data_IF_597304463510
#
_entry.id   IF_597304463510
#
_cell.length_a   1.000
_cell.length_b   1.000
_cell.length_c   1.000
_cell.angle_alpha   90.00
_cell.angle_beta   90.00
_cell.angle_gamma   90.00
#
_symmetry.space_group_name_H-M   'P 1'
#
loop_
_entity.id
_entity.type
_entity.pdbx_description
1 polymer ?
#
# COMPACT_ATOMS: atom_id res chain seq x y z
N UNK A 1 -20.68 -32.30 -24.59
CA UNK A 1 -19.65 -32.14 -24.10
C UNK A 1 -18.74 -31.31 -23.96
N UNK A 2 -18.65 -30.25 -24.86
CA UNK A 2 -17.71 -29.37 -25.29
C UNK A 2 -18.12 -28.06 -24.07
N UNK A 3 -19.43 -27.84 -23.43
CA UNK A 3 -19.44 -26.90 -22.11
C UNK A 3 -18.73 -27.32 -21.33
N UNK A 4 -19.13 -28.69 -21.25
CA UNK A 4 -18.49 -29.48 -19.57
C UNK A 4 -16.87 -29.14 -19.36
N UNK A 5 -16.46 -29.59 -20.29
CA UNK A 5 -14.91 -29.40 -20.63
C UNK A 5 -14.39 -27.81 -20.34
N UNK A 6 -15.42 -27.04 -20.77
CA UNK A 6 -15.10 -25.66 -20.51
C UNK A 6 -15.18 -25.42 -18.83
N UNK A 7 -16.24 -25.82 -18.43
CA UNK A 7 -16.26 -25.50 -17.13
C UNK A 7 -15.13 -26.22 -16.07
N UNK A 8 -15.21 -27.60 -16.46
CA UNK A 8 -13.88 -28.29 -15.85
C UNK A 8 -12.61 -27.48 -15.88
N UNK A 9 -12.42 -26.59 -16.81
CA UNK A 9 -10.98 -26.40 -16.97
C UNK A 9 -10.97 -24.34 -15.88
N UNK A 10 -12.12 -24.12 -16.21
CA UNK A 10 -12.24 -23.06 -15.48
C UNK A 10 -12.46 -23.09 -13.56
N UNK A 11 -12.86 -24.24 -13.22
CA UNK A 11 -12.92 -25.00 -11.81
C UNK A 11 -11.73 -25.26 -11.66
N UNK A 12 -10.83 -25.92 -12.74
CA UNK A 12 -9.44 -25.93 -11.91
C UNK A 12 -8.56 -25.15 -11.81
N UNK A 13 -8.77 -23.80 -13.05
CA UNK A 13 -7.84 -22.83 -12.95
C UNK A 13 -8.45 -21.75 -11.30
N UNK A 14 -9.43 -21.81 -11.17
CA UNK A 14 -10.09 -21.09 -9.84
C UNK A 14 -9.17 -21.62 -8.68
N UNK A 15 -9.39 -23.38 -8.68
CA UNK A 15 -8.51 -23.48 -7.67
C UNK A 15 -7.20 -23.00 -7.46
N UNK A 16 -6.32 -23.24 -8.49
CA UNK A 16 -5.03 -22.87 -8.98
C UNK A 16 -4.73 -21.44 -8.26
N UNK A 17 -5.71 -20.74 -8.72
CA UNK A 17 -6.03 -19.06 -8.35
C UNK A 17 -5.56 -19.05 -6.79
N UNK A 18 -6.84 -19.92 -6.03
CA UNK A 18 -7.02 -20.28 -4.76
C UNK A 18 -6.06 -20.72 -4.23
N UNK A 19 -5.66 -21.70 -4.16
CA UNK A 19 -4.33 -22.04 -3.50
C UNK A 19 -2.71 -21.73 -3.63
N UNK A 20 -2.40 -20.41 -4.79
CA UNK A 20 -1.72 -19.48 -5.09
C UNK A 20 -1.87 -18.05 -4.15
N UNK A 21 -3.03 -17.83 -3.34
CA UNK A 21 -3.16 -16.65 -2.65
C UNK A 21 -2.09 -16.26 -1.30
N UNK A 22 -1.88 -17.11 -1.16
CA UNK A 22 -0.51 -17.12 -0.12
C UNK A 22 -0.75 -16.06 0.72
N UNK A 23 0.11 -14.66 0.70
CA UNK A 23 0.32 -13.67 1.68
C UNK A 23 -0.65 -12.25 0.86
N UNK A 24 -1.39 -12.92 -0.43
CA UNK A 24 -1.98 -12.10 -0.83
C UNK A 24 -1.13 -11.38 -2.37
N UNK A 25 -2.64 -11.42 -3.41
CA UNK A 25 -1.70 -10.89 -4.86
C UNK A 25 -2.43 -9.44 -4.62
N UNK A 26 -1.58 -8.24 -5.40
CA UNK A 26 -1.73 -6.73 -5.51
C UNK A 26 -0.90 -6.37 -6.38
N UNK A 27 -1.58 -5.06 -7.39
CA UNK A 27 -0.82 -4.96 -7.98
C UNK A 27 0.56 -3.73 -7.56
N UNK A 28 1.40 -3.88 -8.25
CA UNK A 28 2.82 -2.56 -7.48
C UNK A 28 2.14 -1.76 -8.15
N UNK A 29 2.88 -0.55 -6.82
CA UNK A 29 2.28 0.69 -6.41
C UNK A 29 3.58 1.26 -7.26
N UNK A 30 3.56 2.37 -7.70
CA UNK A 30 4.69 3.14 -8.52
C UNK A 30 5.24 4.32 -7.24
N UNK A 31 3.91 4.64 -6.39
CA UNK A 31 4.40 5.56 -5.29
C UNK A 31 5.54 4.97 -4.16
N UNK A 32 4.93 3.57 -4.10
CA UNK A 32 5.78 2.85 -2.67
C UNK A 32 6.83 2.38 -3.00
N UNK A 33 6.98 1.65 -4.65
CA UNK A 33 8.31 1.47 -5.21
C UNK A 33 9.28 2.74 -5.16
N UNK A 34 9.02 3.68 -5.38
CA UNK A 34 9.78 5.04 -5.32
C UNK A 34 10.25 5.64 -3.73
N UNK A 35 9.37 5.11 -2.83
CA UNK A 35 9.70 5.32 -1.71
C UNK A 35 10.82 4.16 -1.25
N UNK A 36 10.76 2.73 -1.61
CA UNK A 36 11.96 2.38 -1.17
C UNK A 36 13.04 2.21 -2.55
N UNK A 37 13.04 2.74 -3.20
CA UNK A 37 13.80 3.26 -4.79
C UNK A 37 15.07 4.47 -3.68
N UNK A 38 14.25 5.43 -2.80
CA UNK A 38 14.59 6.48 -2.15
C UNK A 38 16.14 5.92 -1.01
N UNK A 39 15.96 4.65 -0.32
CA UNK A 39 16.75 4.36 0.68
C UNK A 39 18.58 4.38 -0.29
N UNK A 40 18.88 4.54 0.88
CA UNK A 40 20.60 4.83 0.21
C UNK A 40 21.08 3.53 1.11
N UNK A 41 22.49 2.97 0.32
CA UNK A 41 22.83 1.62 0.59
C UNK A 41 23.20 1.82 2.39
N UNK A 42 23.27 0.96 2.88
CA UNK A 42 23.72 0.47 4.53
C UNK A 42 24.99 0.63 4.45
N UNK A 43 25.26 0.09 3.44
CA UNK A 43 27.56 -0.01 3.61
C UNK A 43 27.67 1.38 3.25
N UNK A 44 27.01 2.55 2.99
CA UNK A 44 27.58 3.55 2.67
C UNK A 44 27.99 4.22 1.25
N UNK A 45 27.76 3.31 0.69
CA UNK A 45 27.62 3.84 -0.68
C UNK A 45 26.66 5.26 -1.46
N UNK A 46 27.37 6.19 -2.20
CA UNK A 46 25.93 6.90 -2.47
C UNK A 46 25.36 6.04 -3.92
N UNK A 47 24.64 4.99 -3.61
CA UNK A 47 23.68 4.37 -4.38
C UNK A 47 22.53 3.53 -4.01
N UNK A 48 21.20 3.45 -4.72
CA UNK A 48 20.13 2.72 -3.70
C UNK A 48 20.37 1.37 -3.46
N UNK A 49 20.05 1.33 -2.11
CA UNK A 49 19.64 -0.44 -1.50
C UNK A 49 18.96 -1.14 -2.21
N UNK A 50 18.14 -0.58 -2.78
CA UNK A 50 17.34 -1.31 -3.73
C UNK A 50 17.57 -0.91 -5.58
N UNK A 51 18.58 -1.00 -6.30
CA UNK A 51 18.32 -0.67 -7.55
C UNK A 51 17.34 -1.33 -8.18
N UNK A 52 16.85 -2.43 -8.21
CA UNK A 52 15.83 -3.42 -8.94
C UNK A 52 14.40 -2.34 -8.72
N UNK A 53 13.99 -1.66 -7.92
CA UNK A 53 13.67 -0.61 -7.12
C UNK A 53 13.23 0.86 -8.76
N UNK A 54 14.49 1.15 -8.50
CA UNK A 54 14.72 2.17 -9.49
C UNK A 54 14.74 1.94 -10.98
N UNK A 55 15.31 0.32 -11.44
CA UNK A 55 15.05 -0.35 -12.55
C UNK A 55 13.43 -0.50 -13.16
N UNK A 56 12.89 -0.81 -11.91
CA UNK A 56 11.57 -1.09 -11.80
C UNK A 56 10.58 0.11 -12.43
N UNK A 57 10.93 1.17 -12.38
CA UNK A 57 10.35 3.03 -11.98
C UNK A 57 10.67 2.90 -13.45
N UNK A 58 11.97 2.90 -14.19
CA UNK A 58 12.49 3.19 -15.45
C UNK A 58 11.40 2.26 -16.17
N UNK A 59 11.26 1.36 -16.16
CA UNK A 59 10.78 0.17 -17.07
C UNK A 59 9.18 0.34 -17.38
N UNK A 60 8.23 1.16 -16.22
CA UNK A 60 6.86 0.89 -16.05
C UNK A 60 6.55 2.72 -16.32
N UNK A 61 7.13 3.60 -16.99
CA UNK A 61 6.14 4.76 -16.94
C UNK A 61 5.20 4.47 -18.10
N UNK A 62 3.84 5.14 -18.51
CA UNK A 62 3.27 5.16 -19.05
C UNK A 62 3.17 5.60 -20.44
N UNK A 63 2.24 5.77 -21.47
CA UNK A 63 2.66 6.27 -22.50
C UNK A 63 2.78 8.06 -22.63
N UNK A 64 1.39 8.24 -21.69
CA UNK A 64 1.84 9.77 -21.24
C UNK A 64 2.43 10.24 -20.80
N UNK A 65 4.11 9.62 -19.80
CA UNK A 65 4.87 10.04 -18.70
C UNK A 65 4.21 10.25 -17.65
N UNK A 66 3.36 9.89 -17.21
CA UNK A 66 2.42 9.63 -16.00
C UNK A 66 3.51 8.25 -15.09
N UNK A 67 3.06 7.48 -14.09
CA UNK A 67 3.09 6.85 -13.68
C UNK A 67 1.69 6.16 -12.61
N UNK A 68 0.70 5.33 -12.34
CA UNK A 68 -0.37 4.69 -11.71
C UNK A 68 -1.24 3.68 -12.97
N UNK A 69 -2.25 3.55 -12.37
CA UNK A 69 -3.27 2.58 -12.53
C UNK A 69 -3.31 2.45 -14.17
N UNK A 70 -3.17 1.76 -15.21
CA UNK A 70 -2.89 1.62 -16.45
C UNK A 70 -4.65 1.65 -17.26
N UNK A 71 -5.27 1.12 -16.57
CA UNK A 71 -6.88 0.58 -17.01
C UNK A 71 -7.68 1.47 -16.40
N UNK A 72 -7.31 2.40 -15.19
CA UNK A 72 -8.36 3.30 -14.61
C UNK A 72 -7.89 4.82 -14.32
N UNK A 73 -8.08 5.84 -15.05
CA UNK A 73 -7.71 6.94 -14.79
C UNK A 73 -7.94 7.99 -13.84
N UNK A 74 -7.06 8.15 -12.55
CA UNK A 74 -7.55 8.60 -11.46
C UNK A 74 -6.55 9.78 -11.14
N UNK A 75 -6.97 10.93 -11.26
CA UNK A 75 -5.98 12.34 -10.97
C UNK A 75 -5.13 12.58 -10.21
N UNK A 76 -5.76 11.92 -9.16
CA UNK A 76 -5.06 11.71 -7.32
C UNK A 76 -3.96 10.47 -7.59
N UNK A 77 -4.26 9.45 -7.85
CA UNK A 77 -3.48 8.58 -8.29
C UNK A 77 -2.00 8.94 -9.03
N UNK A 78 -2.45 9.49 -10.33
CA UNK A 78 -1.17 9.29 -11.88
C UNK A 78 -0.51 11.02 -11.12
N UNK A 79 -1.31 11.73 -10.28
CA UNK A 79 -0.13 12.97 -9.73
C UNK A 79 0.66 12.14 -8.81
N UNK A 80 0.08 11.58 -7.54
CA UNK A 80 0.78 11.23 -6.17
C UNK A 80 1.72 10.07 -6.68
N UNK A 81 1.59 9.15 -7.98
CA UNK A 81 2.62 8.38 -8.17
C UNK A 81 3.59 8.81 -9.29
N UNK A 82 3.18 9.78 -10.26
CA UNK A 82 4.54 10.15 -11.23
C UNK A 82 5.27 11.15 -10.60
N UNK A 83 4.60 12.32 -9.25
CA UNK A 83 5.46 12.85 -8.60
C UNK A 83 6.75 11.51 -8.02
N UNK A 84 6.38 10.77 -7.08
CA UNK A 84 7.05 9.74 -6.22
C UNK A 84 7.82 9.69 -7.38
N UNK A 85 7.78 8.36 -8.50
CA UNK A 85 8.54 8.55 -9.15
C UNK A 85 9.97 9.35 -10.04
N UNK A 86 9.50 10.79 -10.29
CA UNK A 86 9.67 11.83 -10.38
C UNK A 86 10.84 12.16 -9.64
N UNK A 87 10.64 12.50 -7.86
CA UNK A 87 11.79 12.51 -7.31
C UNK A 87 12.69 11.34 -6.53
N UNK A 88 11.96 10.23 -6.83
CA UNK A 88 12.95 9.40 -7.10
C UNK A 88 13.98 9.33 -7.83
N UNK A 89 13.68 9.31 -9.55
CA UNK A 89 14.90 9.81 -10.44
C UNK A 89 15.64 10.55 -10.07
N UNK A 90 15.40 11.83 -9.98
CA UNK A 90 15.74 12.97 -9.65
C UNK A 90 17.05 13.06 -8.64
N UNK A 91 17.03 12.14 -7.46
CA UNK A 91 17.24 12.28 -6.16
C UNK A 91 18.44 11.11 -6.41
N UNK A 92 18.77 10.18 -7.81
CA UNK A 92 20.04 9.54 -8.39
C UNK A 92 20.02 10.01 -9.84
N UNK A 93 20.43 10.42 -9.82
CA UNK A 93 20.34 11.62 -10.97
C UNK A 93 20.57 10.43 -12.27
N UNK A 94 19.61 9.97 -12.39
CA UNK A 94 19.20 8.56 -13.45
C UNK A 94 17.82 9.28 -14.61
N UNK A 95 17.89 8.16 -15.67
CA UNK A 95 16.81 8.15 -16.87
C UNK A 95 16.13 9.68 -16.67
N UNK A 96 17.16 10.67 -17.20
CA UNK A 96 17.03 12.53 -17.87
C UNK A 96 15.05 12.25 -18.72
N UNK A 97 15.40 11.56 -19.46
CA UNK A 97 14.06 11.27 -19.96
C UNK A 97 12.78 11.03 -19.98
N UNK A 98 12.87 10.45 -19.00
CA UNK A 98 11.33 9.38 -17.94
C UNK A 98 11.18 10.66 -17.25
N UNK A 99 11.98 11.22 -16.42
CA UNK A 99 12.41 12.73 -15.51
C UNK A 99 11.57 13.51 -16.20
N UNK A 100 11.98 14.04 -17.43
CA UNK A 100 11.14 15.02 -18.38
C UNK A 100 9.74 14.66 -18.54
N UNK A 101 9.82 14.05 -18.84
CA UNK A 101 8.15 12.96 -19.39
C UNK A 101 7.16 13.41 -18.04
N UNK A 102 7.78 12.63 -16.67
CA UNK A 102 6.75 13.08 -15.35
C UNK A 102 6.86 14.17 -15.31
N UNK A 103 8.08 15.09 -14.88
CA UNK A 103 7.68 16.27 -14.75
C UNK A 103 6.76 17.10 -15.84
N UNK A 104 6.87 16.87 -17.14
CA UNK A 104 5.78 17.47 -17.92
C UNK A 104 4.17 17.22 -17.47
N UNK A 105 4.15 16.29 -17.34
CA UNK A 105 2.81 15.52 -17.08
C UNK A 105 2.05 15.53 -15.69
N UNK A 106 3.22 16.31 -14.85
CA UNK A 106 3.02 16.80 -13.71
C UNK A 106 2.32 18.54 -14.20
N UNK A 107 3.16 19.57 -14.77
CA UNK A 107 3.07 20.12 -14.82
C UNK A 107 1.18 21.05 -15.44
N UNK A 108 1.55 19.97 -16.21
CA UNK A 108 -0.08 19.50 -17.54
C UNK A 108 -0.95 19.31 -16.82
N UNK A 109 -1.15 18.78 -15.75
CA UNK A 109 -2.03 18.06 -15.29
C UNK A 109 -2.38 18.59 -13.58
N UNK A 110 -1.74 19.45 -13.15
CA UNK A 110 -1.45 19.65 -11.77
C UNK A 110 -3.10 20.38 -11.47
N UNK A 111 -3.46 20.72 -11.98
CA UNK A 111 -4.90 21.96 -11.87
C UNK A 111 -5.75 20.93 -11.76
N UNK A 112 -6.16 19.45 -12.55
CA UNK A 112 -6.87 19.08 -12.95
C UNK A 112 -7.47 18.23 -11.55
N UNK A 113 -6.62 18.58 -10.09
CA UNK A 113 -7.06 18.06 -9.10
C UNK A 113 -8.32 18.82 -8.54
N UNK A 114 -8.80 20.51 -9.19
CA UNK A 114 -9.57 20.54 -9.05
C UNK A 114 -11.25 20.36 -9.14
N UNK A 115 -10.67 19.75 -10.39
CA UNK A 115 -12.11 19.23 -10.96
C UNK A 115 -12.00 17.29 -10.90
N UNK A 116 -11.24 16.72 -10.00
CA UNK A 116 -10.99 15.61 -9.55
C UNK A 116 -12.03 15.28 -8.74
N UNK A 117 -13.17 13.49 -8.96
CA UNK A 117 -13.93 13.49 -8.14
C UNK A 117 -13.04 13.06 -6.65
N UNK A 118 -13.08 14.45 -5.42
CA UNK A 118 -13.06 13.83 -4.10
C UNK A 118 -13.17 12.49 -3.51
N UNK A 119 -13.87 11.86 -4.16
CA UNK A 119 -14.69 10.49 -3.66
C UNK A 119 -13.54 9.46 -3.85
N UNK A 120 -12.65 9.46 -5.07
CA UNK A 120 -11.72 8.85 -5.77
C UNK A 120 -10.02 9.43 -5.46
N UNK A 121 -10.08 10.08 -4.37
CA UNK A 121 -8.75 10.63 -3.92
C UNK A 121 -8.46 9.59 -2.81
N UNK A 122 -6.86 9.32 -3.52
CA UNK A 122 -6.23 7.84 -2.27
C UNK A 122 -6.16 8.42 -1.07
N UNK A 123 -5.81 7.24 -0.65
CA UNK A 123 -5.98 7.61 1.04
C UNK A 123 -4.67 8.33 1.52
N UNK A 124 -4.66 9.43 2.44
CA UNK A 124 -3.68 10.08 2.90
C UNK A 124 -3.18 11.05 1.83
N UNK A 125 -3.86 11.47 0.59
CA UNK A 125 -3.15 12.16 -0.34
C UNK A 125 -2.79 13.64 0.20
N UNK A 126 -3.81 13.99 1.27
CA UNK A 126 -3.51 15.80 1.42
C UNK A 126 -2.59 15.22 2.70
N UNK A 127 -2.35 14.20 2.71
CA UNK A 127 -0.93 14.44 4.20
C UNK A 127 0.14 14.14 3.37
N UNK A 128 0.22 12.93 2.08
CA UNK A 128 1.39 12.40 1.87
C UNK A 128 2.08 13.81 0.12
N UNK A 129 0.65 13.85 -0.35
CA UNK A 129 1.10 14.83 -1.36
C UNK A 129 1.78 16.00 -1.41
N UNK A 130 1.53 16.42 -0.30
CA UNK A 130 2.31 18.17 -0.08
C UNK A 130 3.74 17.90 0.62
N UNK A 131 4.06 17.03 1.18
CA UNK A 131 5.19 16.12 1.72
C UNK A 131 6.30 15.97 0.74
N UNK A 132 6.04 15.16 -0.39
CA UNK A 132 6.50 14.62 -1.32
C UNK A 132 6.45 15.83 -2.25
N UNK A 133 6.04 17.20 -2.35
CA UNK A 133 6.01 18.35 -3.21
C UNK A 133 7.36 18.99 -2.29
N UNK A 134 7.20 18.90 -0.66
CA UNK A 134 8.10 19.94 0.17
C UNK A 134 9.40 18.76 -1.19
N UNK A 135 9.84 17.63 -0.82
CA UNK A 135 10.87 16.82 -1.23
C UNK A 135 11.78 16.95 -2.42
N UNK A 136 10.27 17.45 -3.73
CA UNK A 136 10.50 17.73 -5.04
C UNK A 136 11.12 19.36 -5.03
N UNK A 137 10.92 20.17 -4.40
CA UNK A 137 11.19 21.79 -4.49
C UNK A 137 12.35 21.45 -3.68
N UNK A 138 13.06 20.80 -2.87
CA UNK A 138 14.35 20.68 -2.19
C UNK A 138 15.47 20.23 -3.51
N UNK A 139 14.82 19.47 -4.20
CA UNK A 139 15.44 18.96 -5.92
C UNK A 139 15.74 19.96 -6.99
N UNK A 140 15.18 21.03 -6.45
CA UNK A 140 14.83 21.99 -7.48
C UNK A 140 13.96 20.93 -8.72
N UNK A 141 13.10 20.43 -8.57
CA UNK A 141 12.00 19.79 -9.52
C UNK A 141 11.30 20.75 -9.92
N UNK A 142 11.50 21.35 -11.65
CA UNK A 142 10.36 22.42 -11.85
C UNK A 142 8.69 21.97 -11.79
N UNK A 143 8.35 22.30 -10.81
CA UNK A 143 6.79 22.49 -10.94
C UNK A 143 5.95 23.52 -10.12
N UNK A 144 4.57 23.87 -10.90
CA UNK A 144 4.28 25.26 -10.40
C UNK A 144 4.08 25.56 -8.79
N UNK A 145 4.70 25.37 -8.37
CA UNK A 145 4.61 25.05 -6.60
C UNK A 145 3.11 26.73 -6.63
N UNK A 146 3.38 27.51 -7.23
CA UNK A 146 2.54 28.87 -7.07
C UNK A 146 1.34 28.69 -7.19
N UNK A 147 0.89 27.26 -7.84
CA UNK A 147 -0.57 27.31 -8.22
C UNK A 147 -1.54 27.21 -7.40
N UNK A 148 -2.44 28.10 -7.42
CA UNK A 148 -3.43 28.01 -5.92
C UNK A 148 -3.98 26.52 -5.59
N UNK A 149 -4.13 25.72 -6.64
CA UNK A 149 -4.48 24.16 -6.35
C UNK A 149 -3.86 23.39 -4.79
N UNK A 150 -2.34 23.81 -5.29
CA UNK A 150 -1.13 23.26 -4.59
C UNK A 150 -1.36 23.90 -2.88
N UNK A 151 -1.37 25.28 -2.94
CA UNK A 151 -1.57 26.37 -1.70
C UNK A 151 -2.57 25.87 -1.04
N UNK A 152 -3.99 25.62 -1.27
CA UNK A 152 -5.07 24.97 -1.04
C UNK A 152 -4.81 23.33 -0.65
N UNK A 153 -4.07 22.24 -0.92
CA UNK A 153 -3.94 21.24 -0.54
C UNK A 153 -3.23 21.50 0.36
N UNK A 154 -1.74 22.03 0.70
CA UNK A 154 -0.99 22.47 1.96
C UNK A 154 -1.77 23.09 2.74
N UNK A 155 -2.53 24.19 2.71
CA UNK A 155 -3.51 24.61 3.76
C UNK A 155 -4.53 23.91 4.36
N UNK A 156 -5.05 22.59 3.72
CA UNK A 156 -5.79 21.59 3.98
C UNK A 156 -4.83 20.31 5.00
N UNK A 157 -3.56 20.26 4.47
CA UNK A 157 -2.60 19.06 5.60
C UNK A 157 -2.30 20.13 6.85
N UNK A 158 -2.12 21.09 6.71
CA UNK A 158 -1.85 22.43 8.24
C UNK A 158 -3.45 22.34 8.97
N UNK A 159 -4.33 22.31 8.42
CA UNK A 159 -5.80 22.09 9.21
C UNK A 159 -5.77 20.73 9.86
N UNK A 160 -5.53 19.68 8.68
CA UNK A 160 -5.41 18.63 9.37
C UNK A 160 -4.70 17.76 10.96
N UNK A 161 -3.49 18.79 10.33
CA UNK A 161 -2.22 18.65 11.42
C UNK A 161 -2.59 19.29 13.24
N UNK A 162 -3.34 20.39 12.90
CA UNK A 162 -3.89 20.52 14.35
C UNK A 162 -4.99 19.66 14.79
N UNK A 163 -5.71 18.70 13.88
CA UNK A 163 -7.05 18.42 14.52
C UNK A 163 -6.69 16.76 15.23
N UNK A 164 -5.09 16.08 14.12
CA UNK A 164 -4.55 14.98 14.79
C UNK A 164 -3.60 14.91 16.18
N UNK A 165 -4.36 13.98 16.89
CA UNK A 165 -3.94 14.23 18.28
C UNK A 165 -1.94 13.36 18.41
N UNK A 166 -1.11 14.21 18.27
CA UNK A 166 0.07 13.96 17.81
C UNK A 166 0.94 12.56 18.92
N UNK A 167 -0.14 12.65 20.52
CA UNK A 167 0.33 12.08 21.67
C UNK A 167 -0.01 10.58 21.51
N UNK A 168 -1.31 10.61 20.65
CA UNK A 168 -1.94 8.92 20.39
C UNK A 168 -1.21 8.12 18.77
N UNK A 169 -1.23 9.33 18.05
CA UNK A 169 0.19 8.69 17.18
C UNK A 169 1.07 7.51 17.24
N UNK A 170 1.69 8.23 18.50
CA UNK A 170 2.81 7.98 19.37
C UNK A 170 2.69 6.53 20.31
N UNK A 171 1.27 6.32 20.54
CA UNK A 171 1.18 5.69 21.58
C UNK A 171 0.16 3.90 21.60
N UNK A 172 -0.57 4.43 20.22
CA UNK A 172 -1.33 3.43 20.28
C UNK A 172 -1.07 3.10 18.80
N UNK A 173 -1.61 1.39 18.00
CA UNK A 173 -1.55 1.78 16.75
C UNK A 173 -2.49 2.63 15.93
N UNK A 174 -2.44 3.52 15.06
CA UNK A 174 -3.65 4.00 14.58
C UNK A 174 -3.33 3.74 12.53
N UNK A 175 -4.56 4.62 12.17
CA UNK A 175 -4.52 4.47 10.88
C UNK A 175 -3.40 5.12 10.26
N UNK A 176 -2.91 6.17 10.90
CA UNK A 176 -2.17 7.32 10.97
C UNK A 176 -0.23 6.55 10.37
N UNK A 177 -0.40 5.68 11.09
CA UNK A 177 0.88 4.41 10.67
C UNK A 177 1.09 4.01 9.20
N UNK A 178 0.13 4.34 8.42
CA UNK A 178 0.12 3.76 7.42
C UNK A 178 0.94 4.55 6.38
N UNK A 179 1.34 5.73 6.96
CA UNK A 179 1.17 7.45 6.29
C UNK A 179 2.10 7.96 6.69
N UNK A 180 3.25 7.64 7.40
CA UNK A 180 4.71 8.16 8.38
C UNK A 180 5.03 8.75 7.50
N UNK A 181 5.40 8.79 6.16
CA UNK A 181 5.86 9.85 4.94
C UNK A 181 5.56 10.73 5.08
N UNK A 182 4.41 11.17 5.16
CA UNK A 182 3.43 12.56 5.10
C UNK A 182 3.94 13.12 5.98
N UNK A 183 4.43 12.54 7.61
CA UNK A 183 4.10 13.41 8.48
C UNK A 183 5.78 14.45 8.77
N UNK A 184 5.68 15.18 9.96
CA UNK A 184 7.07 15.83 10.34
C UNK A 184 7.50 15.58 11.85
N UNK A 185 8.62 15.30 12.53
CA UNK A 185 9.03 15.77 13.86
C UNK A 185 7.77 14.49 14.44
N UNK A 186 8.62 13.37 14.39
CA UNK A 186 8.12 12.08 14.42
C UNK A 186 8.81 11.82 15.91
N UNK A 187 8.49 10.94 17.01
CA UNK A 187 9.10 10.42 17.77
C UNK A 187 9.37 8.67 17.42
N UNK A 188 10.63 8.76 17.12
CA UNK A 188 10.89 7.57 16.34
C UNK A 188 10.98 5.90 17.27
N UNK A 189 11.70 6.43 18.58
CA UNK A 189 11.53 5.53 19.59
C UNK A 189 10.11 5.37 20.15
N UNK A 190 9.56 6.19 19.84
CA UNK A 190 7.76 5.63 20.29
C UNK A 190 7.43 4.65 19.46
N UNK A 191 7.77 5.00 18.21
CA UNK A 191 6.72 4.46 17.12
C UNK A 191 7.11 2.91 16.61
N UNK A 192 8.66 2.72 17.33
CA UNK A 192 9.40 1.86 17.09
C UNK A 192 8.74 0.61 17.52
N UNK A 193 8.09 0.88 18.49
CA UNK A 193 7.10 0.25 19.64
C UNK A 193 5.70 -0.53 19.12
N UNK A 194 5.29 0.66 18.12
CA UNK A 194 4.07 0.27 17.64
C UNK A 194 4.40 -0.68 16.17
N UNK A 195 5.41 -0.54 15.67
CA UNK A 195 5.68 -1.89 14.53
C UNK A 195 5.19 -2.85 14.48
N UNK A 196 4.93 -3.65 13.76
CA UNK A 196 4.23 -5.11 13.41
C UNK A 196 5.27 -5.72 13.67
N UNK A 197 5.05 -6.87 14.32
CA UNK A 197 5.75 -8.47 14.06
C UNK A 197 7.13 -8.92 12.91
N UNK A 198 6.21 -8.10 11.61
CA UNK A 198 6.89 -8.89 10.54
C UNK A 198 7.85 -7.64 10.18
N UNK A 199 7.78 -6.14 11.35
CA UNK A 199 8.76 -5.06 10.82
C UNK A 199 7.86 -4.14 9.78
N UNK A 200 6.69 -4.16 9.52
CA UNK A 200 6.13 -2.82 8.92
C UNK A 200 5.50 -1.83 9.86
N UNK A 201 5.41 -0.79 9.54
CA UNK A 201 4.29 -0.20 10.02
C UNK A 201 2.71 -0.22 8.89
N UNK A 202 2.04 -0.64 9.96
CA UNK A 202 0.12 -1.01 9.33
C UNK A 202 0.58 -1.46 7.70
N UNK A 203 1.35 -2.48 7.78
CA UNK A 203 1.81 -3.23 6.09
C UNK A 203 2.00 -2.09 4.89
N UNK A 204 1.86 -1.08 5.35
CA UNK A 204 2.32 -0.06 4.25
C UNK A 204 3.95 0.05 4.11
N UNK A 205 4.71 0.13 2.68
CA UNK A 205 5.40 -0.11 2.25
C UNK A 205 6.60 1.12 2.49
N UNK A 206 5.86 2.50 1.90
CA UNK A 206 6.02 3.56 1.85
C UNK A 206 6.35 4.06 3.46
N UNK A 207 5.53 3.68 3.92
CA UNK A 207 5.77 3.93 5.56
C UNK A 207 6.58 3.46 6.30
N UNK A 208 7.03 2.08 5.80
CA UNK A 208 8.62 1.35 6.65
C UNK A 208 8.99 1.54 5.58
N UNK A 209 9.30 2.06 4.79
CA UNK A 209 10.42 2.62 4.30
C UNK A 209 11.16 4.18 4.28
N UNK A 210 10.11 5.14 4.79
CA UNK A 210 10.15 6.03 5.12
C UNK A 210 11.02 6.02 6.66
N UNK A 211 10.22 5.18 7.57
CA UNK A 211 10.99 4.57 9.02
C UNK A 211 12.09 4.23 8.56
N UNK A 212 12.76 3.21 7.76
CA UNK A 212 13.92 2.95 7.94
C UNK A 212 14.78 3.65 7.34
N UNK A 213 14.65 4.74 6.55
CA UNK A 213 15.42 5.75 6.28
C UNK A 213 15.77 6.61 7.44
N UNK A 214 15.21 7.20 8.44
CA UNK A 214 15.44 7.66 10.06
C UNK A 214 15.55 7.30 11.20
N UNK A 215 15.65 5.62 10.98
CA UNK A 215 16.01 5.02 11.90
C UNK A 215 16.81 3.71 11.90
N UNK A 216 17.21 3.31 10.24
CA UNK A 216 18.25 2.50 10.17
C UNK A 216 17.63 1.15 10.99
N UNK A 217 16.55 0.91 11.48
CA UNK A 217 15.61 -0.32 12.11
C UNK A 217 16.35 -2.02 10.83
N UNK A 218 16.68 -2.67 11.82
CA UNK A 218 16.72 -3.85 11.11
C UNK A 218 15.43 -4.77 10.50
N UNK A 219 14.49 -4.64 11.07
CA UNK A 219 13.01 -5.03 10.68
C UNK A 219 12.42 -4.34 9.90
N UNK A 220 12.70 -3.12 9.63
CA UNK A 220 12.23 -3.03 8.60
C UNK A 220 12.66 -2.82 7.27
N UNK A 221 13.97 -2.59 7.65
CA UNK A 221 15.23 -3.55 6.37
C UNK A 221 14.41 -5.12 6.10
N UNK A 222 14.41 -6.20 6.99
CA UNK A 222 14.14 -7.50 6.74
C UNK A 222 12.73 -7.35 5.68
N UNK A 223 12.00 -6.76 6.12
CA UNK A 223 10.12 -6.58 6.01
C UNK A 223 10.55 -6.15 4.20
N UNK A 224 11.50 -4.59 3.95
CA UNK A 224 11.28 -4.50 2.44
C UNK A 224 11.95 -5.21 1.39
N UNK A 225 13.05 -5.58 1.92
CA UNK A 225 13.74 -7.13 1.51
C UNK A 225 12.67 -8.05 0.89
N UNK A 226 12.10 -8.93 1.64
CA UNK A 226 11.09 -9.77 0.77
C UNK A 226 10.34 -9.09 0.36
N UNK A 227 9.62 -7.83 0.39
CA UNK A 227 8.19 -7.29 -0.54
C UNK A 227 8.95 -7.02 -2.01
N UNK A 228 10.48 -6.36 -1.82
CA UNK A 228 11.00 -6.07 -3.47
C UNK A 228 11.17 -7.53 -3.75
N UNK A 229 11.67 -8.59 -3.06
CA UNK A 229 12.43 -9.96 -3.71
C UNK A 229 10.88 -10.47 -4.29
N UNK A 230 9.93 -10.42 -3.56
CA UNK A 230 8.59 -11.13 -3.81
C UNK A 230 8.06 -10.45 -5.48
N UNK A 231 8.31 -9.04 -5.45
CA UNK A 231 7.83 -8.33 -6.68
C UNK A 231 8.68 -7.55 -7.63
N UNK A 232 9.84 -8.67 -8.06
CA UNK A 232 10.69 -8.31 -8.64
C UNK A 232 11.21 -7.10 -9.24
N UNK A 233 11.27 -6.40 -7.59
CA UNK A 233 11.83 -4.87 -7.76
C UNK A 233 10.16 -3.51 -7.76
N UNK A 234 9.46 -4.48 -7.90
CA UNK A 234 8.01 -3.74 -7.50
C UNK A 234 7.69 -3.59 -5.74
N UNK A 235 7.12 -2.60 -5.37
CA UNK A 235 6.29 -3.19 -3.98
C UNK A 235 4.77 -3.08 -4.06
N UNK A 236 3.80 -3.46 -3.63
CA UNK A 236 2.63 -3.32 -3.63
C UNK A 236 2.30 -2.06 -2.44
N UNK A 237 1.02 -1.07 -2.61
CA UNK A 237 0.82 -0.39 -1.71
C UNK A 237 0.68 -0.75 0.09
N UNK A 238 0.03 -2.23 0.06
CA UNK A 238 0.09 -2.88 1.74
C UNK A 238 0.62 -4.38 0.95
N UNK A 239 1.44 -4.90 2.69
CA UNK A 239 1.53 -6.15 2.35
C UNK A 239 1.83 -6.84 3.61
N UNK A 240 1.57 -7.91 4.09
CA UNK A 240 0.96 -9.20 3.05
C UNK A 240 -0.70 -8.20 3.52
N UNK A 241 -1.27 -8.89 2.20
CA UNK A 241 -3.13 -8.93 2.53
C UNK A 241 -3.45 -10.08 2.52
N UNK A 242 -3.43 -11.20 3.11
CA UNK A 242 -3.14 -12.34 3.12
C UNK A 242 -4.88 -12.79 3.98
N UNK A 243 -5.31 -11.83 4.61
CA UNK A 243 -6.41 -12.06 5.32
C UNK A 243 -7.93 -11.58 4.43
N UNK A 244 -7.39 -10.21 4.05
CA UNK A 244 -8.67 -9.73 3.08
C UNK A 244 -8.73 -10.24 1.97
N UNK A 245 -7.55 -11.30 1.33
CA UNK A 245 -7.66 -11.38 -0.18
C UNK A 245 -8.18 -12.94 0.13
N UNK A 246 -8.27 -13.86 1.36
CA UNK A 246 -9.08 -15.28 1.76
C UNK A 246 -10.26 -14.93 1.32
N UNK A 247 -10.73 -13.90 2.22
CA UNK A 247 -11.84 -13.56 2.83
C UNK A 247 -12.94 -13.14 1.96
N UNK A 248 -12.12 -12.36 0.95
CA UNK A 248 -13.04 -11.40 -0.43
C UNK A 248 -13.13 -12.64 -1.36
N UNK A 249 -11.97 -13.79 -1.62
CA UNK A 249 -11.92 -14.70 -2.61
C UNK A 249 -13.62 -15.76 -1.99
N UNK A 250 -13.90 -16.12 -0.96
CA UNK A 250 -15.07 -17.01 -0.58
C UNK A 250 -15.64 -16.12 -0.31
N UNK A 251 -15.83 -15.06 -0.49
CA UNK A 251 -17.42 -14.24 -0.20
C UNK A 251 -17.65 -13.84 -1.74
N UNK A 252 -16.70 -13.45 -2.83
CA UNK A 252 -17.04 -13.44 -4.33
C UNK A 252 -17.63 -14.51 -4.61
N UNK A 253 -17.24 -16.14 -4.83
CA UNK A 253 -17.48 -17.22 -5.19
C UNK A 253 -18.49 -17.76 -4.12
N UNK A 254 -19.44 -17.03 -3.10
CA UNK A 254 -20.63 -17.80 -2.93
C UNK A 254 -21.42 -16.89 -2.96
N UNK A 255 -21.43 -15.68 -3.47
CA UNK A 255 -22.79 -14.53 -4.07
C UNK A 255 -22.58 -14.73 -5.47
N UNK A 256 -21.61 -15.44 -6.25
CA UNK A 256 -21.98 -16.03 -7.56
C UNK A 256 -22.66 -17.27 -7.70
N UNK A 257 -22.57 -17.86 -6.56
CA UNK A 257 -23.13 -19.04 -6.39
C UNK A 257 -22.28 -20.33 -6.85
N UNK A 258 -21.03 -20.36 -7.00
CA UNK A 258 -20.93 -21.50 -7.85
C UNK A 258 -19.30 -21.86 -6.65
N UNK A 259 -19.55 -21.74 -5.24
CA UNK A 259 -18.86 -21.79 -4.18
C UNK A 259 -18.51 -23.96 -4.07
N UNK A 260 -19.72 -24.01 -4.76
CA UNK A 260 -20.28 -25.72 -4.14
C UNK A 260 -18.74 -26.34 -4.91
N UNK A 261 -18.04 -25.91 -5.75
CA UNK A 261 -16.62 -26.67 -6.56
C UNK A 261 -15.86 -26.32 -5.82
N UNK A 262 -15.74 -25.86 -4.95
CA UNK A 262 -14.34 -25.40 -3.68
C UNK A 262 -14.23 -25.58 -2.36
N UNK A 263 -14.92 -26.31 -1.97
CA UNK A 263 -15.34 -26.60 -0.72
C UNK A 263 -14.13 -26.72 0.23
N UNK A 264 -13.53 -27.70 -0.08
CA UNK A 264 -11.50 -28.30 0.53
C UNK A 264 -11.03 -26.74 0.30
N UNK A 265 -10.66 -25.93 -0.52
CA UNK A 265 -10.12 -24.82 -0.29
C UNK A 265 -10.59 -23.25 0.30
N UNK A 266 -11.86 -23.53 0.56
CA UNK A 266 -12.69 -22.98 1.23
C UNK A 266 -11.99 -23.34 2.34
N UNK A 267 -12.59 -24.65 3.09
CA UNK A 267 -11.59 -25.12 4.33
C UNK A 267 -10.21 -24.67 4.48
N UNK A 268 -9.36 -24.84 3.49
CA UNK A 268 -8.46 -24.39 3.87
C UNK A 268 -7.83 -22.70 4.36
N UNK A 269 -8.76 -21.88 3.27
CA UNK A 269 -8.27 -20.48 3.97
C UNK A 269 -9.37 -20.18 5.04
N UNK A 270 -10.33 -20.87 5.72
CA UNK A 270 -10.93 -20.50 6.83
C UNK A 270 -10.16 -20.92 7.75
N UNK A 271 -9.46 -22.18 7.62
CA UNK A 271 -8.60 -22.43 8.84
C UNK A 271 -7.42 -21.64 8.65
N UNK A 272 -6.99 -20.83 7.67
CA UNK A 272 -6.01 -19.85 7.90
C UNK A 272 -6.14 -18.53 8.40
N UNK A 273 -7.66 -18.18 8.36
CA UNK A 273 -8.32 -17.04 8.89
C UNK A 273 -8.08 -17.03 9.98
N UNK A 274 -9.12 -18.41 10.84
CA UNK A 274 -9.51 -18.67 12.15
C UNK A 274 -7.86 -18.82 13.13
N UNK A 275 -6.90 -19.07 12.67
CA UNK A 275 -5.24 -19.60 13.26
C UNK A 275 -5.12 -17.69 13.64
N UNK A 276 -5.55 -17.34 12.59
CA UNK A 276 -5.13 -15.23 12.67
C UNK A 276 -6.28 -14.60 13.28
N UNK A 277 -7.53 -14.97 13.64
CA UNK A 277 -8.03 -14.79 14.50
C UNK A 277 -8.20 -14.13 15.67
N UNK A 278 -8.03 -12.60 16.02
CA UNK A 278 -7.72 -12.07 17.14
C UNK A 278 -9.17 -12.10 17.70
N UNK A 279 -9.48 -12.32 18.95
CA UNK A 279 -10.62 -12.10 19.78
C UNK A 279 -10.82 -11.20 20.95
N UNK A 280 -9.82 -10.57 20.70
CA UNK A 280 -9.41 -9.61 21.78
C UNK A 280 -10.05 -7.93 20.92
N UNK A 281 -8.85 -7.85 19.89
CA UNK A 281 -9.46 -6.85 18.88
C UNK A 281 -10.20 -7.33 17.22
N UNK A 282 -10.22 -8.62 16.77
CA UNK A 282 -10.73 -8.57 15.55
C UNK A 282 -9.20 -8.96 14.32
N UNK A 283 -9.16 -8.59 13.32
CA UNK A 283 -8.32 -8.98 12.39
C UNK A 283 -8.02 -7.34 11.45
N UNK A 284 -7.27 -7.46 10.89
CA UNK A 284 -6.27 -6.23 9.55
C UNK A 284 -6.47 -7.41 8.38
N UNK A 285 -6.68 -6.34 7.45
CA UNK A 285 -5.91 -7.11 5.86
C UNK A 285 -4.97 -7.94 6.29
N UNK A 286 -3.80 -7.87 6.63
CA UNK A 286 -3.12 -8.72 7.13
C UNK A 286 -2.75 -9.81 8.02
N UNK A 287 -2.43 -10.80 8.30
CA UNK A 287 -2.12 -11.47 9.40
C UNK A 287 -1.14 -10.84 10.51
N UNK A 288 -1.13 -11.60 12.21
CA UNK A 288 -0.44 -10.82 13.16
C UNK A 288 -0.66 -9.11 13.09
N UNK A 289 -1.54 -8.25 12.75
CA UNK A 289 -1.99 -7.60 13.46
C UNK A 289 -1.91 -7.26 14.63
N UNK A 290 -1.36 -6.00 15.18
CA UNK A 290 -1.54 -4.88 15.87
C UNK A 290 -2.80 -4.47 16.31
N UNK A 291 -3.58 -4.42 14.82
CA UNK A 291 -4.53 -3.09 14.71
C UNK A 291 -5.67 -4.40 13.83
N UNK A 292 -6.78 -3.47 13.88
CA UNK A 292 -8.34 -4.19 13.17
C UNK A 292 -8.90 -3.24 12.33
N UNK A 293 -9.73 -3.61 11.49
CA UNK A 293 -11.21 -2.17 10.88
C UNK A 293 -12.05 -3.65 10.72
N UNK A 294 -13.07 -2.81 10.63
CA UNK A 294 -14.19 -3.29 10.53
C UNK A 294 -15.06 -4.50 9.89
N UNK A 295 -14.21 -4.13 8.45
CA UNK A 295 -14.60 -4.31 7.34
C UNK A 295 -14.05 -6.32 6.92
N UNK A 296 -12.75 -6.22 7.28
CA UNK A 296 -11.92 -7.47 7.42
C UNK A 296 -13.07 -8.02 8.85
N UNK A 297 -12.84 -7.67 9.62
CA UNK A 297 -13.03 -8.59 10.86
C UNK A 297 -15.08 -8.55 10.60
N UNK A 298 -15.88 -8.00 10.32
CA UNK A 298 -16.95 -8.27 10.50
C UNK A 298 -16.89 -9.08 9.17
N UNK A 299 -16.49 -9.24 7.81
CA UNK A 299 -15.99 -10.35 7.07
C UNK A 299 -15.92 -11.66 7.52
N UNK A 300 -14.75 -12.03 8.44
CA UNK A 300 -14.33 -12.79 9.27
C UNK A 300 -15.57 -13.37 10.25
N UNK A 301 -16.18 -13.08 10.67
CA UNK A 301 -16.96 -13.15 11.94
C UNK A 301 -18.47 -14.09 10.99
N UNK A 302 -18.79 -13.21 9.71
CA UNK A 302 -19.80 -13.63 9.40
C UNK A 302 -19.35 -15.32 8.69
N UNK A 303 -18.30 -15.06 7.71
CA UNK A 303 -18.01 -16.29 6.86
C UNK A 303 -17.35 -17.48 8.32
N UNK A 304 -16.74 -16.94 9.30
CA UNK A 304 -15.92 -18.08 10.03
C UNK A 304 -17.53 -19.06 10.61
N UNK A 305 -18.43 -18.28 10.78
CA UNK A 305 -19.50 -18.40 11.81
C UNK A 305 -20.57 -19.46 10.83
N UNK A 306 -20.56 -18.69 9.46
CA UNK A 306 -21.35 -19.78 8.62
C UNK A 306 -20.92 -20.56 8.28
N UNK A 307 -19.65 -21.13 8.19
CA UNK A 307 -18.60 -22.32 8.00
C UNK A 307 -18.39 -22.96 9.76
N UNK A 308 -19.22 -22.64 10.54
CA UNK A 308 -19.14 -23.69 11.93
C UNK A 308 -18.04 -23.46 12.53
N UNK A 309 -17.02 -22.66 12.64
CA UNK A 309 -15.98 -21.89 13.76
C UNK A 309 -16.68 -21.06 14.45
N UNK A 310 -15.97 -21.29 15.77
CA UNK A 310 -16.14 -20.84 16.97
C UNK A 310 -15.50 -19.57 16.71
N UNK A 311 -17.00 -18.15 16.64
CA UNK A 311 -16.55 -16.82 16.97
C UNK A 311 -17.64 -15.88 17.39
N UNK A 312 -16.86 -16.15 18.50
CA UNK A 312 -18.11 -14.60 19.15
C UNK A 312 -17.39 -13.23 19.55
N UNK A 313 -17.95 -12.75 19.21
CA UNK A 313 -18.26 -11.09 19.33
C UNK A 313 -18.45 -10.57 20.30
N UNK A 314 -18.41 -11.56 22.30
CA UNK A 314 -19.17 -10.79 23.11
C UNK A 314 -18.13 -11.56 23.80
N UNK A 315 -17.49 -12.79 23.35
CA UNK A 315 -16.02 -13.11 24.78
C UNK A 315 -14.81 -12.50 25.16
N UNK A 316 -15.43 -11.22 25.32
CA UNK A 316 -14.28 -10.70 26.27
C UNK A 316 -13.83 -11.52 27.14
N UNK A 317 -12.89 -12.26 27.82
CA UNK A 317 -12.45 -12.14 29.22
C UNK A 317 -12.30 -11.32 30.05
#
# INVERSE_FOLDING_TARGET
>A
MTKTIKTGKLVEKIKDMLNSLKDGISSVSPYDTAWVALIRDTNGSDKPQFPSCLQWIVDNQLCDGSWGEESIFCIYDRLLNTLACVVALTTWNTAPEMRNKGALFIKENICKIETGNVENMTCGFEIVFPALLEKAQHLDIDIPYDAPVLKNICARREMKFKRIPKDLLHTIPTTLLFSLEGFRDLDWKRLLRLQMPDGSFLTSIASTAFAFMETNDQNCLKYLQRVVHKYNGGAPHSYPVDMQARLWAIDRLQRLGISYYFEEEFKDMLDHVQRYWNQEIGIFSGRNSNYCDIDDSCMAIRLLRLHGYDVNPGKTK
#
